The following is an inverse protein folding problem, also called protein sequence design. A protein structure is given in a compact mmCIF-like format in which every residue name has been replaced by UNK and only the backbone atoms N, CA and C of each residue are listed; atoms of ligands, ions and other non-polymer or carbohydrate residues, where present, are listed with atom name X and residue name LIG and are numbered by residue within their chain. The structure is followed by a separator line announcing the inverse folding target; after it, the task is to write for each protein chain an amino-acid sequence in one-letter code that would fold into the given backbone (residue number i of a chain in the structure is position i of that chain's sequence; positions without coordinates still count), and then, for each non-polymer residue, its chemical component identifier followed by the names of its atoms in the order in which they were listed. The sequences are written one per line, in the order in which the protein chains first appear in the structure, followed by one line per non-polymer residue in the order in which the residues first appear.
data_IF_675965427278
#
_entry.id   IF_675965427278
#
_cell.length_a   1.000
_cell.length_b   1.000
_cell.length_c   1.000
_cell.angle_alpha   90.00
_cell.angle_beta   90.00
_cell.angle_gamma   90.00
#
_symmetry.space_group_name_H-M   'P 1'
#
loop_
_entity.id
_entity.type
_entity.pdbx_description
1 polymer ?
#
# COMPACT_ATOMS: atom_id res chain seq x y z
N UNK A 1 -25.29 -8.15 -11.78
CA UNK A 1 -25.22 -7.87 -10.60
C UNK A 1 -23.02 -7.42 -10.43
N UNK A 2 -23.02 -6.28 -10.57
CA UNK A 2 -21.98 -5.30 -10.80
C UNK A 2 -21.04 -4.98 -9.41
N UNK A 3 -21.16 -5.93 -8.69
CA UNK A 3 -19.78 -5.99 -7.10
C UNK A 3 -18.83 -4.60 -7.32
N UNK A 4 -19.16 -3.85 -8.27
CA UNK A 4 -17.70 -2.62 -7.95
C UNK A 4 -17.50 -2.16 -6.15
N UNK A 5 -16.29 -3.29 -5.74
CA UNK A 5 -15.94 -2.63 -4.93
C UNK A 5 -15.62 -1.52 -5.16
N UNK A 6 -16.77 -0.46 -4.34
CA UNK A 6 -16.09 0.79 -4.10
C UNK A 6 -15.12 1.20 -3.08
N UNK A 7 -13.84 1.02 -3.58
CA UNK A 7 -12.45 1.35 -1.99
C UNK A 7 -13.28 2.64 -1.60
N UNK A 8 -13.36 2.87 -0.43
CA UNK A 8 -13.30 4.28 0.40
C UNK A 8 -11.82 4.98 0.12
N UNK A 9 -12.11 6.28 -0.30
CA UNK A 9 -11.52 7.02 -0.60
C UNK A 9 -10.57 6.18 -2.11
N UNK A 10 -10.20 5.95 -3.13
CA UNK A 10 -9.80 5.05 -3.87
C UNK A 10 -8.89 6.24 -5.17
N UNK A 11 -9.52 7.02 -5.11
CA UNK A 11 -9.36 8.21 -5.71
C UNK A 11 -7.76 9.34 -5.54
N UNK A 12 -8.00 8.56 -4.13
CA UNK A 12 -6.94 9.74 -3.21
C UNK A 12 -5.19 8.91 -3.60
N UNK A 13 -4.96 9.77 -3.65
CA UNK A 13 -3.02 9.80 -3.84
C UNK A 13 -2.60 9.65 -2.47
N UNK A 14 -1.86 8.46 -2.33
CA UNK A 14 -0.87 8.63 -1.12
C UNK A 14 0.55 7.88 -1.47
N UNK A 15 1.73 8.43 -0.32
CA UNK A 15 3.19 8.50 -0.96
C UNK A 15 3.86 7.39 0.36
N UNK A 16 4.18 6.55 0.09
CA UNK A 16 5.06 5.66 0.65
C UNK A 16 6.67 5.80 0.60
N UNK A 17 7.05 5.96 1.90
CA UNK A 17 8.62 5.68 1.79
C UNK A 17 9.25 3.87 1.67
N UNK A 18 9.80 3.86 0.75
CA UNK A 18 10.38 2.46 0.12
C UNK A 18 11.88 2.82 -0.16
N UNK A 19 12.42 1.57 0.00
CA UNK A 19 13.38 1.43 -0.42
C UNK A 19 13.58 1.38 -1.96
N UNK A 20 14.73 1.49 -2.89
CA UNK A 20 14.90 1.21 -4.32
C UNK A 20 14.82 -0.44 -4.35
N UNK A 21 15.17 -1.49 -4.01
CA UNK A 21 15.22 -2.52 -3.65
C UNK A 21 13.54 -2.75 -3.83
N UNK A 22 12.85 -2.67 -3.02
CA UNK A 22 11.10 -2.60 -2.54
C UNK A 22 10.65 -2.06 -3.35
N UNK A 23 10.80 -0.86 -3.87
CA UNK A 23 10.35 0.09 -5.16
C UNK A 23 10.42 -1.17 -6.37
N UNK A 24 11.47 -1.62 -6.64
CA UNK A 24 11.82 -2.57 -7.77
C UNK A 24 11.33 -3.94 -7.79
N UNK A 25 11.09 -4.39 -6.58
CA UNK A 25 10.31 -5.54 -5.92
C UNK A 25 8.61 -5.52 -6.84
N UNK A 26 8.05 -4.54 -6.46
CA UNK A 26 7.05 -4.04 -6.95
C UNK A 26 6.41 -4.31 -8.00
N UNK A 27 7.93 -3.61 -8.76
CA UNK A 27 7.76 -3.52 -10.49
C UNK A 27 8.06 -4.64 -11.00
N UNK A 28 7.97 -5.68 -10.27
CA UNK A 28 8.09 -7.05 -10.68
C UNK A 28 9.69 -7.50 -10.93
N UNK A 29 10.26 -6.57 -10.34
CA UNK A 29 11.84 -7.52 -10.60
C UNK A 29 12.26 -8.18 -9.54
N UNK A 30 11.99 -9.61 -9.59
CA UNK A 30 12.56 -10.45 -8.78
C UNK A 30 13.81 -10.69 -8.29
N UNK A 31 13.90 -10.68 -6.79
CA UNK A 31 15.45 -10.52 -5.93
C UNK A 31 15.45 -12.19 -5.78
N UNK A 32 15.73 -13.48 -6.27
CA UNK A 32 15.49 -14.32 -5.91
C UNK A 32 16.32 -15.19 -4.63
N UNK A 33 17.66 -13.79 -4.51
CA UNK A 33 18.49 -14.35 -3.30
C UNK A 33 17.89 -13.52 -1.97
N UNK A 34 16.71 -13.07 -2.30
CA UNK A 34 16.26 -12.49 -1.39
C UNK A 34 14.67 -11.94 -1.11
N UNK A 35 14.11 -12.75 -1.06
CA UNK A 35 12.29 -12.99 -0.65
C UNK A 35 11.89 -12.15 0.15
N UNK A 36 12.77 -11.83 0.85
CA UNK A 36 12.26 -10.85 2.36
C UNK A 36 11.99 -9.57 1.61
N UNK A 37 12.50 -8.55 0.94
CA UNK A 37 12.59 -7.35 -0.02
C UNK A 37 10.75 -7.27 -0.53
N UNK A 38 10.28 -8.52 -1.00
CA UNK A 38 8.78 -8.49 -1.36
C UNK A 38 7.76 -8.29 -0.63
N UNK A 39 8.52 -9.28 0.68
CA UNK A 39 7.24 -9.55 2.11
C UNK A 39 7.46 -7.84 2.37
N UNK A 40 8.73 -7.28 2.33
CA UNK A 40 8.84 -6.02 3.18
C UNK A 40 8.17 -5.25 2.90
N UNK A 41 8.30 -4.86 1.39
CA UNK A 41 7.64 -3.88 0.88
C UNK A 41 5.68 -3.81 0.73
N UNK A 42 5.45 -5.29 0.76
CA UNK A 42 3.57 -5.48 1.12
C UNK A 42 3.38 -4.97 2.25
N UNK A 43 4.42 -5.48 3.10
CA UNK A 43 4.11 -4.98 5.12
C UNK A 43 3.81 -3.61 4.75
N UNK A 44 4.65 -2.62 4.28
CA UNK A 44 4.79 -1.65 4.48
C UNK A 44 3.48 -0.58 3.81
N UNK A 45 3.34 -1.15 2.77
CA UNK A 45 1.76 -0.83 2.22
C UNK A 45 0.76 -1.60 2.87
N UNK A 46 0.44 -2.33 3.20
CA UNK A 46 -0.15 -2.54 4.34
C UNK A 46 -0.64 -2.01 5.76
N UNK A 47 0.81 -1.70 6.09
CA UNK A 47 0.59 -0.93 7.59
C UNK A 47 0.38 0.54 7.61
N UNK A 48 0.22 1.00 5.99
CA UNK A 48 0.56 2.46 5.68
C UNK A 48 -1.33 2.55 5.73
N UNK A 49 -1.78 1.69 4.41
CA UNK A 49 -3.59 1.48 4.31
C UNK A 49 -4.66 1.58 5.82
N UNK A 50 -3.18 0.46 6.35
CA UNK A 50 -4.73 0.28 8.11
C UNK A 50 -4.64 1.65 8.88
N UNK A 51 -3.25 2.35 8.68
CA UNK A 51 -2.97 3.54 9.33
C UNK A 51 -3.86 4.67 8.91
N UNK A 52 -4.33 4.76 7.34
CA UNK A 52 -5.54 5.39 6.97
C UNK A 52 -7.00 5.20 7.43
N UNK A 53 -6.95 3.84 7.19
CA UNK A 53 -8.34 3.32 7.86
C UNK A 53 -8.47 3.90 9.32
N UNK A 54 -8.01 3.29 9.43
CA UNK A 54 -7.76 4.05 11.46
C UNK A 54 -8.11 5.16 11.88
N UNK A 55 -7.88 6.23 10.99
CA UNK A 55 -8.12 7.66 11.96
C UNK A 55 -9.35 7.65 11.49
N UNK A 56 -9.78 7.97 12.37
CA UNK A 56 -11.43 8.80 12.84
C UNK A 56 -11.90 9.47 11.34
N UNK A 57 -12.83 9.60 10.94
CA UNK A 57 -13.78 10.54 9.84
C UNK A 57 -13.34 11.73 10.65
N UNK A 58 -12.44 12.91 10.09
CA UNK A 58 -12.73 14.21 10.20
C UNK A 58 -13.92 14.95 10.17
N UNK A 59 -14.30 15.13 11.29
CA UNK A 59 -15.82 15.85 11.00
C UNK A 59 -15.32 17.28 10.58
N UNK A 60 -15.64 17.55 9.41
CA UNK A 60 -15.38 18.94 8.97
C UNK A 60 -16.57 19.86 9.50
N UNK A 61 -16.63 20.68 10.14
CA UNK A 61 -17.84 21.57 10.24
C UNK A 61 -18.06 22.43 9.78
#
# INVERSE_FOLDING_TARGET
MNNQVKIPNGDEKVTVELTRKELMSLAGIRFYDNHKIEVSARKKLHDLLEAQESAPPQLYN
#
